data_IF_969951996546
#
_entry.id   IF_969951996546
#
_cell.length_a   1.000
_cell.length_b   1.000
_cell.length_c   1.000
_cell.angle_alpha   90.00
_cell.angle_beta   90.00
_cell.angle_gamma   90.00
#
_symmetry.space_group_name_H-M   'P 1'
#
loop_
_entity.id
_entity.type
_entity.pdbx_description
1 polymer ?
#
# COMPACT_ATOMS: atom_id res chain seq x y z
N UNK A 1 4.04 -33.18 20.52
CA UNK A 1 4.73 -32.48 19.24
C UNK A 1 3.74 -31.47 18.17
N UNK A 2 2.87 -31.28 18.85
CA UNK A 2 1.91 -30.55 18.19
C UNK A 2 1.89 -29.30 18.10
N UNK A 3 2.83 -28.79 18.91
CA UNK A 3 2.98 -26.77 19.13
C UNK A 3 3.75 -25.93 18.16
N UNK A 4 4.38 -27.32 16.93
CA UNK A 4 5.66 -26.29 16.12
C UNK A 4 4.96 -26.17 14.80
N UNK A 5 3.43 -26.50 14.47
CA UNK A 5 2.57 -25.90 13.12
C UNK A 5 2.03 -24.98 13.17
N UNK A 6 1.50 -24.40 14.99
CA UNK A 6 0.96 -23.11 15.05
C UNK A 6 1.31 -21.75 14.74
N UNK A 7 0.12 -20.77 14.11
CA UNK A 7 0.94 -19.11 14.19
C UNK A 7 0.91 -18.76 15.71
N UNK A 8 1.61 -18.03 15.53
CA UNK A 8 2.23 -17.11 17.14
C UNK A 8 1.41 -16.26 17.18
N UNK A 9 1.16 -15.66 18.44
CA UNK A 9 0.29 -13.94 18.59
C UNK A 9 0.82 -13.43 17.21
N UNK A 10 2.28 -12.79 17.78
CA UNK A 10 2.73 -11.99 16.23
C UNK A 10 2.32 -12.51 14.92
N UNK A 11 2.66 -13.51 14.52
CA UNK A 11 1.48 -13.95 13.51
C UNK A 11 0.57 -13.50 13.06
N UNK A 12 -0.13 -13.84 13.86
CA UNK A 12 -1.66 -13.36 13.68
C UNK A 12 -1.69 -11.63 13.67
N UNK A 13 -0.85 -11.03 14.81
CA UNK A 13 -1.16 -9.94 14.58
C UNK A 13 -0.30 -8.91 13.07
N UNK A 14 1.10 -9.29 12.87
CA UNK A 14 1.50 -9.47 11.24
C UNK A 14 -0.02 -9.50 10.44
N UNK A 15 -0.44 -10.23 10.21
CA UNK A 15 -1.79 -10.59 9.54
C UNK A 15 -2.85 -10.18 9.44
N UNK A 16 -3.34 -9.21 10.23
CA UNK A 16 -4.67 -8.67 10.53
C UNK A 16 -3.78 -6.99 10.14
N UNK A 17 -2.70 -6.67 10.45
CA UNK A 17 -1.81 -5.40 9.65
C UNK A 17 -1.63 -5.65 8.35
N UNK A 18 -1.19 -6.69 7.58
CA UNK A 18 -1.26 -6.94 6.36
C UNK A 18 -2.48 -6.85 5.49
N UNK A 19 -3.60 -7.14 6.38
CA UNK A 19 -5.37 -7.13 5.75
C UNK A 19 -5.39 -5.87 5.44
N UNK A 20 -5.49 -4.58 7.21
CA UNK A 20 -5.35 -3.32 6.79
C UNK A 20 -4.94 -2.64 6.00
N UNK A 21 -3.72 -3.16 5.67
CA UNK A 21 -2.71 -2.21 4.50
C UNK A 21 -4.01 -2.46 3.36
N UNK A 22 -3.64 -3.77 2.99
CA UNK A 22 -4.19 -4.37 1.42
C UNK A 22 -5.53 -3.61 1.34
N UNK A 23 -6.45 -3.47 2.58
CA UNK A 23 -7.84 -3.02 2.33
C UNK A 23 -7.74 -1.66 2.50
N UNK A 24 -6.64 -0.56 3.36
CA UNK A 24 -6.53 0.57 2.99
C UNK A 24 -6.01 0.96 1.33
N UNK A 25 -5.15 -0.01 0.58
CA UNK A 25 -4.82 0.10 -1.00
C UNK A 25 -5.93 0.09 -2.34
N UNK A 26 -6.99 -0.97 -1.30
CA UNK A 26 -8.45 -0.88 -2.00
C UNK A 26 -9.08 0.08 -2.02
N UNK A 27 -9.37 0.68 -0.79
CA UNK A 27 -9.76 1.93 -0.37
C UNK A 27 -9.16 2.98 -1.09
N UNK A 28 -8.08 3.03 -1.20
CA UNK A 28 -7.40 4.40 -1.77
C UNK A 28 -8.03 5.06 -2.95
N UNK A 29 -8.32 5.01 -3.76
CA UNK A 29 -9.22 4.97 -5.24
C UNK A 29 -10.65 5.82 -4.58
N UNK A 30 -11.19 5.15 -3.60
CA UNK A 30 -12.37 6.15 -3.33
C UNK A 30 -12.45 6.84 -2.42
N UNK A 31 -11.27 7.18 -1.43
CA UNK A 31 -11.24 7.33 -0.56
C UNK A 31 -9.75 8.76 -0.42
N UNK A 32 -8.69 8.42 -0.77
CA UNK A 32 -8.05 9.04 -1.32
C UNK A 32 -7.94 9.81 -2.93
N UNK A 33 -8.13 9.36 -3.70
CA UNK A 33 -7.82 10.17 -5.26
C UNK A 33 -8.93 10.64 -5.14
N UNK A 34 -9.76 11.26 -4.56
CA UNK A 34 -10.61 12.41 -5.15
C UNK A 34 -10.42 13.47 -4.91
N UNK A 35 -10.21 13.97 -3.47
CA UNK A 35 -10.02 14.96 -2.63
C UNK A 35 -8.76 15.61 -3.68
N UNK A 36 -7.56 14.55 -3.72
CA UNK A 36 -6.39 14.91 -4.77
C UNK A 36 -6.40 15.17 -5.79
N UNK A 37 -7.33 15.14 -6.61
CA UNK A 37 -7.80 15.01 -7.87
C UNK A 37 -8.19 16.78 -7.88
N UNK A 38 -8.97 17.43 -6.91
CA UNK A 38 -9.47 18.43 -6.56
C UNK A 38 -8.56 19.36 -6.64
N UNK A 39 -7.57 19.60 -5.95
CA UNK A 39 -6.53 20.06 -5.50
C UNK A 39 -5.54 20.19 -6.22
N UNK A 40 -5.04 18.98 -6.89
CA UNK A 40 -4.33 19.32 -8.14
C UNK A 40 -5.03 19.78 -9.85
N UNK A 41 -6.20 19.96 -9.72
CA UNK A 41 -6.40 20.85 -10.53
C UNK A 41 -6.76 22.54 -10.44
N UNK A 42 -7.02 22.52 -9.10
CA UNK A 42 -7.45 23.93 -8.57
C UNK A 42 -5.29 24.53 -8.80
N UNK A 43 -4.55 23.89 -8.19
CA UNK A 43 -3.60 24.61 -8.45
C UNK A 43 -2.85 24.75 -10.22
N UNK A 44 -3.58 24.02 -11.32
CA UNK A 44 -3.33 24.43 -12.36
C UNK A 44 -1.40 24.36 -12.89
N UNK A 45 -0.99 22.86 -12.24
CA UNK A 45 -0.17 22.87 -12.49
C UNK A 45 0.23 21.58 -13.69
N UNK A 46 1.69 21.60 -14.05
CA UNK A 46 1.75 20.20 -14.52
C UNK A 46 2.23 18.62 -13.44
N UNK A 47 1.43 17.44 -13.46
CA UNK A 47 0.74 16.97 -12.65
C UNK A 47 2.20 16.18 -12.85
N UNK A 48 3.16 15.75 -12.17
CA UNK A 48 4.33 14.50 -12.20
C UNK A 48 4.18 13.33 -12.23
N UNK A 49 4.66 12.33 -13.74
CA UNK A 49 4.02 11.03 -14.12
C UNK A 49 3.83 10.16 -13.02
N UNK A 50 4.57 9.66 -11.90
CA UNK A 50 4.21 8.75 -10.79
C UNK A 50 3.37 9.35 -9.99
N UNK A 51 2.71 10.75 -10.40
CA UNK A 51 1.40 11.41 -8.81
C UNK A 51 0.55 10.76 -10.03
N UNK A 52 0.67 10.64 -11.73
CA UNK A 52 -0.56 10.06 -12.50
C UNK A 52 -0.30 8.83 -11.98
N UNK A 53 0.34 8.30 -12.35
CA UNK A 53 0.18 6.95 -11.86
C UNK A 53 -0.60 6.30 -10.69
N UNK A 54 -0.17 7.02 -9.28
CA UNK A 54 -0.91 6.81 -8.26
C UNK A 54 -1.94 7.45 -8.16
N UNK A 55 -2.89 8.25 -8.98
CA UNK A 55 -4.19 8.76 -9.43
C UNK A 55 -4.75 7.75 -9.99
N UNK A 56 -4.45 6.74 -10.80
CA UNK A 56 -4.97 5.87 -11.87
C UNK A 56 -5.61 4.70 -10.56
N UNK A 57 -6.69 4.76 -11.08
CA UNK A 57 -7.80 3.81 -9.97
C UNK A 57 -7.74 2.62 -9.57
N UNK A 58 -6.91 1.38 -10.77
CA UNK A 58 -5.84 0.34 -10.59
C UNK A 58 -4.83 0.52 -9.82
N UNK A 59 -3.78 1.43 -9.37
CA UNK A 59 -2.39 1.47 -9.45
C UNK A 59 -2.58 0.79 -7.90
N UNK A 60 -3.10 1.49 -6.88
CA UNK A 60 -3.26 1.46 -5.63
C UNK A 60 -3.56 -0.24 -5.23
N UNK A 61 -5.25 -0.34 -6.00
CA UNK A 61 -5.79 -1.89 -5.63
C UNK A 61 -4.86 -2.96 -6.17
N UNK A 62 -4.22 -3.42 -7.37
CA UNK A 62 -3.27 -4.63 -8.07
C UNK A 62 -2.00 -4.64 -6.91
N UNK A 63 -1.78 -3.61 -6.28
CA UNK A 63 -0.81 -3.51 -5.10
C UNK A 63 -1.45 -4.44 -3.98
N UNK A 64 -2.73 -4.13 -3.46
CA UNK A 64 -3.99 -4.60 -2.00
C UNK A 64 -3.63 -6.07 -2.54
N UNK A 65 -4.26 -6.30 -4.58
CA UNK A 65 -4.32 -7.77 -4.49
C UNK A 65 -2.85 -8.34 -4.57
N UNK A 66 -1.70 -8.39 -4.98
CA UNK A 66 -0.46 -8.94 -4.79
C UNK A 66 -0.47 -8.92 -2.79
N UNK A 67 -0.25 -8.22 -2.27
CA UNK A 67 -0.44 -7.91 -0.20
C UNK A 67 -1.43 -9.53 -0.44
N UNK A 68 -2.92 -9.48 -0.58
CA UNK A 68 -3.88 -10.09 -0.35
C UNK A 68 -3.46 -11.76 -0.79
N UNK A 69 -2.74 -11.72 -1.74
CA UNK A 69 -2.76 -13.37 -2.49
C UNK A 69 -0.74 -13.71 -1.71
N UNK A 70 -0.40 -12.56 -1.30
CA UNK A 70 1.19 -13.26 -0.09
C UNK A 70 -0.10 -13.58 1.21
N UNK A 71 -0.85 -12.94 1.44
CA UNK A 71 -1.31 -12.98 3.05
C UNK A 71 -2.20 -14.80 2.56
N UNK A 72 -2.90 -14.91 1.37
CA UNK A 72 -3.67 -16.37 0.96
C UNK A 72 -2.33 -17.26 1.10
N UNK A 73 -1.37 -17.11 0.50
CA UNK A 73 0.11 -18.50 0.40
C UNK A 73 -0.03 -18.74 2.09
N UNK A 74 -0.23 -17.68 2.87
CA UNK A 74 0.49 -17.53 4.15
C UNK A 74 -0.95 -18.58 4.83
N UNK A 75 -1.70 -18.99 4.68
CA UNK A 75 -2.35 -19.73 5.08
C UNK A 75 -2.33 -21.35 4.63
N UNK A 76 -1.51 -21.64 3.64
CA UNK A 76 -1.57 -22.95 3.36
C UNK A 76 0.37 -23.28 3.18
N UNK A 77 0.55 -24.71 3.65
CA UNK A 77 1.78 -25.23 3.87
C UNK A 77 2.73 -24.92 5.10
N UNK A 78 3.38 -25.37 4.78
CA UNK A 78 4.65 -25.58 5.84
C UNK A 78 5.06 -24.31 6.95
N UNK A 79 4.78 -24.34 8.01
CA UNK A 79 5.07 -23.39 8.77
C UNK A 79 5.79 -21.87 8.39
N UNK A 80 7.14 -22.41 8.35
CA UNK A 80 7.99 -21.32 7.87
C UNK A 80 7.50 -20.60 6.65
N UNK A 81 7.17 -21.50 5.89
CA UNK A 81 6.65 -20.62 4.53
C UNK A 81 5.27 -19.44 4.85
N UNK A 82 4.82 -20.11 5.45
CA UNK A 82 3.27 -19.44 5.87
C UNK A 82 3.44 -17.59 6.71
N UNK A 83 4.73 -18.39 7.76
CA UNK A 83 4.93 -17.15 8.18
C UNK A 83 5.95 -15.72 7.06
N UNK A 84 6.79 -16.73 6.55
CA UNK A 84 7.39 -15.72 5.34
C UNK A 84 6.62 -14.69 4.57
N UNK A 85 5.26 -15.44 3.85
CA UNK A 85 4.75 -15.06 3.47
C UNK A 85 3.49 -14.02 4.26
N UNK A 86 3.06 -13.82 5.15
CA UNK A 86 2.35 -13.22 6.05
C UNK A 86 3.41 -11.70 6.21
N UNK A 87 4.57 -12.26 6.79
CA UNK A 87 6.00 -11.15 6.67
C UNK A 87 6.16 -10.26 5.58
N UNK A 88 5.72 -10.62 4.32
CA UNK A 88 6.43 -9.98 3.12
C UNK A 88 4.56 -9.75 2.87
N UNK A 89 3.77 -9.99 2.65
CA UNK A 89 2.50 -9.65 2.40
C UNK A 89 2.81 -8.12 3.34
N UNK A 90 3.02 -8.31 4.39
CA UNK A 90 2.81 -6.79 5.50
C UNK A 90 3.91 -5.61 4.74
N UNK A 91 4.94 -5.89 4.47
CA UNK A 91 6.28 -5.27 4.11
C UNK A 91 6.06 -4.68 2.70
N UNK A 92 5.17 -5.54 1.47
CA UNK A 92 4.98 -5.30 0.67
C UNK A 92 4.09 -4.46 0.34
N UNK A 93 2.43 -4.41 1.41
CA UNK A 93 1.02 -3.56 1.60
C UNK A 93 2.15 -2.58 1.49
N UNK A 94 2.83 -2.15 2.92
CA UNK A 94 3.18 -1.00 3.64
C UNK A 94 4.01 -0.51 2.50
N UNK A 95 4.93 -0.87 1.91
CA UNK A 95 5.71 -0.08 1.19
C UNK A 95 5.08 0.23 -0.27
N UNK A 96 3.85 -0.56 -0.88
CA UNK A 96 3.45 0.13 -1.93
C UNK A 96 2.29 0.86 -1.08
N UNK A 97 1.72 1.24 -0.10
CA UNK A 97 0.93 2.26 0.34
C UNK A 97 1.91 3.97 0.61
N UNK A 98 3.16 3.52 1.16
CA UNK A 98 3.69 5.07 1.58
C UNK A 98 4.57 5.05 -0.07
N UNK A 99 4.54 3.98 -1.06
CA UNK A 99 4.82 4.64 -2.08
C UNK A 99 3.82 5.43 -3.23
N UNK A 100 2.51 4.98 -2.99
CA UNK A 100 1.51 5.90 -3.55
C UNK A 100 1.35 7.36 -2.99
N UNK A 101 1.43 7.29 -1.22
CA UNK A 101 1.48 8.86 -0.84
C UNK A 101 2.41 9.23 -1.03
N UNK A 102 3.81 8.94 -1.26
CA UNK A 102 5.01 9.65 -1.91
C UNK A 102 4.34 10.17 -2.95
N UNK A 103 3.87 9.55 -3.62
CA UNK A 103 3.82 9.60 -4.98
C UNK A 103 2.65 11.12 -5.27
N UNK A 104 1.60 11.45 -4.22
CA UNK A 104 0.94 11.90 -3.99
C UNK A 104 1.18 13.44 -4.02
N UNK A 105 2.40 13.04 -2.91
CA UNK A 105 3.05 14.44 -2.00
C UNK A 105 4.34 15.57 -3.41
N UNK A 106 4.64 14.55 -4.11
CA UNK A 106 5.77 14.80 -5.25
C UNK A 106 5.25 16.18 -5.79
N UNK A 107 4.42 16.43 -6.67
CA UNK A 107 4.16 17.57 -6.59
C UNK A 107 4.33 19.16 -5.55
N UNK A 108 3.66 18.30 -4.46
CA UNK A 108 3.52 19.76 -3.52
C UNK A 108 5.43 19.87 -3.46
N UNK A 109 5.90 19.00 -2.70
CA UNK A 109 7.82 19.72 -2.95
C UNK A 109 7.94 20.36 -4.24
N UNK A 110 7.68 19.75 -5.17
CA UNK A 110 7.95 20.24 -6.37
C UNK A 110 7.75 22.01 -6.42
N UNK A 111 6.47 22.50 -5.92
CA UNK A 111 5.81 23.67 -5.69
C UNK A 111 6.56 24.55 -5.02
N UNK A 112 6.98 23.84 -3.84
CA UNK A 112 7.52 24.37 -2.66
C UNK A 112 8.87 24.89 -2.85
N UNK A 113 9.93 24.05 -4.16
CA UNK A 113 11.09 24.37 -4.24
C UNK A 113 10.87 25.76 -5.30
N UNK A 114 10.02 26.36 -5.74
CA UNK A 114 10.16 27.53 -6.61
C UNK A 114 9.14 28.56 -5.98
N UNK A 115 9.08 29.06 -4.53
CA UNK A 115 9.01 29.84 -3.58
C UNK A 115 9.83 30.24 -3.08
N UNK A 116 11.46 29.27 -2.97
CA UNK A 116 12.35 30.15 -2.57
C UNK A 116 13.14 30.70 -3.06
N UNK A 117 13.15 30.99 -4.36
CA UNK A 117 13.85 31.30 -5.99
C UNK A 117 12.96 32.39 -5.99
#
# INVERSE_FOLDING_TARGET
MAERDTFTALDWIAAVLAGLVALGLFLFPVIVIPPWRSMLAELGGAVPGLTQLALTPWFAPAHGLVAVVLLGMGARGRLTRRRAAVVAAFFWGAAALAANITALYLPIFQLSGTIER
#
